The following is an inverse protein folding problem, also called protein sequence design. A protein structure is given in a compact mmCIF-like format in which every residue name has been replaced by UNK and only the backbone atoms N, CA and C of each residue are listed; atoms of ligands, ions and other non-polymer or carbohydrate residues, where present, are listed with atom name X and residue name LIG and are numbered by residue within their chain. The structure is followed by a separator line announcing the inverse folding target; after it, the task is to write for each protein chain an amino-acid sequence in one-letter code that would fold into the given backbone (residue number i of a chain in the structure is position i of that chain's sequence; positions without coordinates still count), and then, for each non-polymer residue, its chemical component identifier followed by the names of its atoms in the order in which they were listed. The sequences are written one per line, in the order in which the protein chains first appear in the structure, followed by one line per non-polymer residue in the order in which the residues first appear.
data_IF_423705763179
#
_entry.id   IF_423705763179
#
_cell.length_a   1.000
_cell.length_b   1.000
_cell.length_c   1.000
_cell.angle_alpha   90.00
_cell.angle_beta   90.00
_cell.angle_gamma   90.00
#
_symmetry.space_group_name_H-M   'P 1'
#
loop_
_entity.id
_entity.type
_entity.pdbx_description
1 polymer ?
#
# COMPACT_ATOMS: atom_id res chain seq x y z
N UNK A 1 -12.49 -3.61 34.60
CA UNK A 1 -11.43 -3.10 34.38
C UNK A 1 -10.40 -3.58 33.09
N UNK A 2 -10.14 -5.12 33.67
CA UNK A 2 -8.74 -5.75 32.74
C UNK A 2 -9.50 -6.33 31.36
N UNK A 3 -11.14 -6.50 31.09
CA UNK A 3 -11.28 -6.89 29.68
C UNK A 3 -11.68 -5.86 28.89
N UNK A 4 -11.65 -4.43 29.30
CA UNK A 4 -11.46 -3.32 28.33
C UNK A 4 -10.52 -3.21 27.43
N UNK A 5 -9.17 -3.64 28.75
CA UNK A 5 -7.84 -3.55 28.06
C UNK A 5 -7.94 -3.93 26.44
N UNK A 6 -8.31 -5.46 26.67
CA UNK A 6 -7.84 -6.67 25.68
C UNK A 6 -8.69 -5.99 24.52
N UNK A 7 -10.03 -5.51 24.43
CA UNK A 7 -10.65 -4.98 23.23
C UNK A 7 -10.00 -4.04 23.01
N UNK A 8 -9.30 -3.27 23.75
CA UNK A 8 -8.33 -1.84 23.35
C UNK A 8 -7.24 -2.13 22.30
N UNK A 9 -6.25 -3.46 22.75
CA UNK A 9 -5.50 -3.88 21.89
C UNK A 9 -5.86 -4.41 20.78
N UNK A 10 -6.66 -5.23 20.63
CA UNK A 10 -7.36 -6.00 19.28
C UNK A 10 -7.76 -4.88 18.73
N UNK A 11 -8.46 -3.99 18.82
CA UNK A 11 -8.91 -2.99 17.75
C UNK A 11 -7.70 -2.19 17.54
N UNK A 12 -6.90 -1.51 18.14
CA UNK A 12 -5.08 -1.38 17.88
C UNK A 12 -4.60 -1.98 16.64
N UNK A 13 -4.58 -2.95 16.92
CA UNK A 13 -4.19 -4.27 16.13
C UNK A 13 -4.31 -4.27 14.49
N UNK A 14 -5.64 -4.49 15.16
CA UNK A 14 -6.27 -4.52 13.59
C UNK A 14 -6.53 -2.55 12.72
N UNK A 15 -6.23 -2.01 13.15
CA UNK A 15 -6.27 -0.78 12.33
C UNK A 15 -5.09 -0.25 12.18
N UNK A 16 -3.82 -1.02 12.46
CA UNK A 16 -2.28 -0.93 12.33
C UNK A 16 -2.47 -1.96 10.75
N UNK A 17 -3.07 -3.09 11.03
CA UNK A 17 -3.25 -3.96 10.17
C UNK A 17 -4.01 -3.89 9.00
N UNK A 18 -4.71 -2.97 9.08
CA UNK A 18 -5.95 -2.02 7.72
C UNK A 18 -4.73 -0.81 7.53
N UNK A 19 -4.16 -0.07 7.88
CA UNK A 19 -2.98 0.70 7.59
C UNK A 19 -2.25 0.38 6.90
N UNK A 20 -1.12 -1.46 7.32
CA UNK A 20 -0.16 -1.66 6.79
C UNK A 20 -0.39 -2.36 5.38
N UNK A 21 -1.75 -2.80 5.22
CA UNK A 21 -2.01 -3.46 4.00
C UNK A 21 -2.61 -1.73 3.05
N UNK A 22 -2.60 -0.86 3.05
CA UNK A 22 -3.16 0.12 2.36
C UNK A 22 -1.63 0.29 1.59
N UNK A 23 -0.24 0.12 2.69
CA UNK A 23 0.44 0.63 2.14
C UNK A 23 1.34 -0.32 1.28
N UNK A 24 1.23 -1.88 1.32
CA UNK A 24 1.30 -2.64 0.30
C UNK A 24 0.93 -2.07 -1.51
N UNK A 25 1.55 -0.74 -1.47
CA UNK A 25 0.10 0.32 -2.48
C UNK A 25 1.11 -0.04 -3.79
N UNK A 26 2.00 -0.83 -4.25
CA UNK A 26 2.73 -0.54 -5.52
C UNK A 26 3.70 -1.64 -5.27
N UNK A 27 4.03 -2.05 -6.18
CA UNK A 27 5.91 -2.74 -6.76
C UNK A 27 6.40 -1.79 -7.00
N UNK A 28 7.75 -1.62 -6.47
CA UNK A 28 9.08 -0.54 -6.51
C UNK A 28 9.16 -0.88 -7.77
N UNK A 29 9.44 0.60 -8.57
CA UNK A 29 9.89 1.35 -10.10
C UNK A 29 11.55 0.63 -10.53
N UNK A 30 11.55 -0.61 -10.08
CA UNK A 30 13.11 -0.97 -10.82
C UNK A 30 13.05 -0.39 -12.27
N UNK A 31 14.31 0.26 -12.93
CA UNK A 31 14.75 0.60 -14.03
C UNK A 31 15.28 -1.03 -14.29
N UNK A 32 15.72 -2.17 -13.90
CA UNK A 32 15.87 -3.54 -14.43
C UNK A 32 15.12 -4.10 -14.64
N UNK A 33 13.18 -3.51 -14.25
CA UNK A 33 12.31 -4.34 -15.17
C UNK A 33 11.82 -3.75 -15.79
N UNK A 34 11.85 -3.82 -17.30
CA UNK A 34 10.77 -3.05 -18.43
C UNK A 34 9.54 -3.28 -18.40
N UNK A 35 8.85 -4.12 -17.26
CA UNK A 35 7.24 -4.22 -16.89
C UNK A 35 7.01 -3.00 -15.54
N UNK A 36 7.89 -2.66 -15.00
CA UNK A 36 7.55 -1.95 -13.73
C UNK A 36 6.44 -0.94 -14.17
N UNK A 37 6.26 -0.28 -15.10
CA UNK A 37 5.39 1.12 -15.01
C UNK A 37 4.01 0.26 -15.33
N UNK A 38 4.15 -0.71 -16.17
CA UNK A 38 3.06 -1.39 -16.26
C UNK A 38 2.32 -2.14 -15.15
N UNK A 39 3.47 -2.37 -14.13
CA UNK A 39 3.24 -3.45 -12.93
C UNK A 39 2.68 -2.32 -11.89
N UNK A 40 3.28 -0.96 -11.81
CA UNK A 40 2.54 0.26 -10.99
C UNK A 40 1.33 0.81 -11.28
N UNK A 41 1.03 0.32 -12.87
CA UNK A 41 -0.34 1.21 -13.24
C UNK A 41 -1.43 0.18 -12.85
N UNK A 42 -1.60 -1.11 -13.08
CA UNK A 42 -1.78 -2.28 -12.71
C UNK A 42 -2.26 -2.33 -11.35
N UNK A 43 -1.15 -2.01 -10.52
CA UNK A 43 -1.81 -2.24 -8.41
C UNK A 43 -2.36 -0.35 -8.51
N UNK A 44 -2.09 0.57 -9.26
CA UNK A 44 -2.86 1.67 -9.14
C UNK A 44 -4.16 1.61 -9.93
N UNK A 45 -5.02 0.32 -10.21
CA UNK A 45 -6.08 0.54 -10.44
C UNK A 45 -5.82 0.62 -12.21
N UNK A 46 -4.88 0.31 -12.81
CA UNK A 46 -4.90 -0.01 -14.34
C UNK A 46 -4.66 1.50 -15.25
N UNK A 47 -5.16 2.91 -14.53
CA UNK A 47 -5.19 3.67 -15.40
C UNK A 47 -4.49 5.08 -14.69
N UNK A 48 -3.63 5.15 -13.54
CA UNK A 48 -3.04 6.38 -12.29
C UNK A 48 -1.93 5.86 -11.94
N UNK A 49 -1.24 4.71 -11.72
CA UNK A 49 -0.03 4.54 -11.61
C UNK A 49 0.88 5.18 -12.37
N UNK A 50 2.08 5.74 -11.69
CA UNK A 50 3.37 5.96 -12.32
C UNK A 50 4.98 6.30 -11.29
N UNK A 51 5.42 5.49 -12.01
CA UNK A 51 6.62 5.68 -11.70
C UNK A 51 7.59 7.02 -11.53
N UNK A 52 8.21 7.32 -10.19
CA UNK A 52 8.75 8.49 -9.79
C UNK A 52 10.04 7.84 -9.00
N UNK A 53 10.90 7.90 -10.10
CA UNK A 53 12.04 7.22 -9.38
C UNK A 53 11.56 5.66 -9.83
N UNK A 54 12.21 5.31 -7.92
CA UNK A 54 11.90 4.03 -7.59
C UNK A 54 10.84 3.83 -7.25
N UNK A 55 9.81 4.59 -7.23
CA UNK A 55 8.67 4.56 -6.12
C UNK A 55 7.66 4.65 -7.34
N UNK A 56 6.70 3.73 -7.02
CA UNK A 56 5.48 3.84 -7.70
C UNK A 56 4.35 4.65 -7.13
N UNK A 57 3.65 5.51 -7.68
CA UNK A 57 2.93 6.51 -7.33
C UNK A 57 1.75 6.55 -7.95
N UNK A 58 0.59 6.01 -6.79
CA UNK A 58 -0.83 6.35 -7.53
C UNK A 58 -1.49 7.72 -7.10
N UNK A 59 -1.84 8.33 -7.62
CA UNK A 59 -2.64 9.43 -7.74
C UNK A 59 -3.80 8.98 -6.97
N UNK A 60 -4.07 9.66 -6.21
CA UNK A 60 -5.58 8.74 -5.35
C UNK A 60 -6.24 9.86 -5.91
N UNK A 61 -7.11 9.70 -6.43
CA UNK A 61 -8.81 10.27 -6.82
C UNK A 61 -9.47 10.85 -5.96
#
# INVERSE_FOLDING_TARGET
MKFLYGIILIALFLTVMIATHSEARCPNCFTTNPNAEADCKKCCGNRWGKCAGYQCVCPMK
#
